data_IF_492051465073
#
_entry.id   IF_492051465073
#
_cell.length_a   1.000
_cell.length_b   1.000
_cell.length_c   1.000
_cell.angle_alpha   90.00
_cell.angle_beta   90.00
_cell.angle_gamma   90.00
#
_symmetry.space_group_name_H-M   'P 1'
#
loop_
_entity.id
_entity.type
_entity.pdbx_description
1 polymer ?
#
# COMPACT_ATOMS: atom_id res chain seq x y z
N UNK A 1 -29.15 -13.07 1.99
CA UNK A 1 -30.19 -11.63 3.06
C UNK A 1 -27.81 -11.01 3.67
N UNK A 2 -26.77 -11.50 4.31
CA UNK A 2 -25.53 -11.25 4.74
C UNK A 2 -25.24 -11.00 3.61
N UNK A 3 -25.18 -11.63 1.77
CA UNK A 3 -23.91 -11.23 1.06
C UNK A 3 -24.65 -10.15 0.49
N UNK A 4 -25.76 -9.96 0.30
CA UNK A 4 -26.43 -8.18 -0.26
C UNK A 4 -26.18 -7.03 0.47
N UNK A 5 -25.58 -7.40 1.67
CA UNK A 5 -25.28 -6.23 2.35
C UNK A 5 -23.67 -6.12 1.66
N UNK A 6 -23.02 -7.13 2.15
CA UNK A 6 -21.49 -7.12 1.69
C UNK A 6 -21.34 -6.71 0.27
N UNK A 7 -22.26 -6.76 -0.71
CA UNK A 7 -21.90 -6.43 -2.50
C UNK A 7 -22.45 -5.27 -2.32
N UNK A 8 -23.52 -4.25 -1.57
CA UNK A 8 -23.61 -2.92 -1.14
C UNK A 8 -22.37 -1.77 -0.74
N UNK A 9 -22.24 -2.82 0.30
CA UNK A 9 -20.72 -2.38 1.27
C UNK A 9 -19.52 -2.05 -0.13
N UNK A 10 -19.27 -2.93 -0.54
CA UNK A 10 -17.83 -3.62 -1.63
C UNK A 10 -18.61 -2.51 -2.93
N UNK A 11 -19.90 -2.23 -3.54
CA UNK A 11 -20.57 -1.38 -4.64
C UNK A 11 -19.87 0.28 -3.62
N UNK A 12 -20.52 0.38 -2.57
CA UNK A 12 -19.71 1.74 -1.80
C UNK A 12 -18.44 1.94 -2.16
N UNK A 13 -17.55 1.11 -1.47
CA UNK A 13 -15.95 1.14 -1.61
C UNK A 13 -15.81 1.61 -3.34
N UNK A 14 -16.50 1.21 -3.93
CA UNK A 14 -15.57 1.02 -5.58
C UNK A 14 -16.81 2.90 -6.47
N UNK A 15 -17.31 3.35 -5.45
CA UNK A 15 -17.90 4.90 -5.61
C UNK A 15 -17.95 5.25 -4.40
N UNK A 16 -16.45 6.00 -3.56
CA UNK A 16 -16.41 6.35 -2.97
C UNK A 16 -17.72 7.27 -2.11
N UNK A 17 -18.72 6.53 -1.44
CA UNK A 17 -19.67 7.92 -1.37
C UNK A 17 -19.62 7.66 0.28
N UNK A 18 -19.82 8.52 1.00
CA UNK A 18 -19.86 8.98 2.48
C UNK A 18 -21.40 8.67 3.07
N UNK A 19 -22.11 9.47 2.07
CA UNK A 19 -23.46 9.49 2.45
C UNK A 19 -24.64 8.33 2.48
N UNK A 20 -24.04 7.38 1.40
CA UNK A 20 -24.67 6.14 1.29
C UNK A 20 -23.78 4.85 2.04
N UNK A 21 -22.43 4.90 2.47
CA UNK A 21 -21.57 4.53 4.07
C UNK A 21 -22.32 4.65 5.13
N UNK A 22 -22.63 5.88 5.04
CA UNK A 22 -23.31 5.97 6.43
C UNK A 22 -25.07 5.84 6.11
N UNK A 23 -25.62 6.10 5.79
CA UNK A 23 -27.01 5.26 5.29
C UNK A 23 -26.89 3.53 5.62
N UNK A 24 -25.63 2.77 4.95
CA UNK A 24 -26.01 1.13 5.23
C UNK A 24 -25.50 0.87 6.49
N UNK A 25 -25.00 1.50 7.19
CA UNK A 25 -23.64 1.58 8.52
C UNK A 25 -24.56 1.00 10.08
N UNK A 26 -26.21 1.51 10.13
CA UNK A 26 -26.79 1.05 11.05
C UNK A 26 -27.09 -0.06 10.89
N UNK A 27 -27.58 -0.45 9.40
CA UNK A 27 -28.56 -1.63 9.24
C UNK A 27 -27.38 -2.51 9.38
N UNK A 28 -26.26 -2.43 8.38
CA UNK A 28 -25.05 -3.51 8.89
C UNK A 28 -24.53 -4.01 10.19
N UNK A 29 -24.63 -3.01 11.11
CA UNK A 29 -24.23 -3.26 12.40
C UNK A 29 -25.32 -4.23 12.98
N UNK A 30 -26.86 -3.75 12.74
CA UNK A 30 -27.74 -4.36 13.43
C UNK A 30 -27.92 -5.90 12.80
N UNK A 31 -27.22 -6.09 11.55
CA UNK A 31 -27.09 -7.46 10.99
C UNK A 31 -26.22 -8.38 11.35
N UNK A 32 -25.11 -7.99 11.61
CA UNK A 32 -23.78 -8.67 11.84
C UNK A 32 -22.70 -8.03 11.92
N UNK A 33 -21.99 -8.65 13.00
CA UNK A 33 -20.52 -8.01 13.38
C UNK A 33 -19.47 -8.38 12.42
N UNK A 34 -19.62 -9.67 11.74
CA UNK A 34 -19.02 -10.09 10.51
C UNK A 34 -18.64 -8.61 9.30
N UNK A 35 -19.83 -7.96 9.15
CA UNK A 35 -20.05 -6.79 8.05
C UNK A 35 -18.98 -5.65 8.53
N UNK A 36 -18.50 -5.10 9.70
CA UNK A 36 -17.94 -4.16 10.21
C UNK A 36 -16.24 -4.31 9.25
N UNK A 37 -15.63 -5.62 9.03
CA UNK A 37 -14.53 -5.30 8.50
C UNK A 37 -15.01 -4.88 6.95
N UNK A 38 -16.48 -4.76 6.17
CA UNK A 38 -16.30 -4.18 5.10
C UNK A 38 -16.89 -2.75 5.15
N UNK A 39 -17.42 -2.40 6.07
CA UNK A 39 -17.42 -1.26 6.90
C UNK A 39 -16.41 -0.33 7.01
N UNK A 40 -15.49 -0.86 7.50
CA UNK A 40 -13.88 -0.35 7.48
C UNK A 40 -13.49 0.40 6.19
N UNK A 41 -13.48 -0.88 5.42
CA UNK A 41 -13.03 -1.01 4.04
C UNK A 41 -13.58 0.09 3.35
N UNK A 42 -15.37 0.44 3.42
CA UNK A 42 -15.75 1.41 2.62
C UNK A 42 -15.92 2.47 3.37
N UNK A 43 -15.31 3.43 5.03
CA UNK A 43 -15.10 4.37 5.34
C UNK A 43 -13.68 4.80 4.70
N UNK A 44 -12.92 3.89 5.41
CA UNK A 44 -11.22 4.42 4.17
C UNK A 44 -11.68 4.27 2.57
N UNK A 45 -11.84 3.68 1.80
CA UNK A 45 -12.39 4.00 0.41
C UNK A 45 -13.13 5.85 0.81
N UNK A 46 -13.51 6.09 1.19
CA UNK A 46 -14.33 7.13 1.33
C UNK A 46 -13.45 8.23 2.33
N UNK A 47 -11.88 8.03 2.17
CA UNK A 47 -11.18 8.89 2.84
C UNK A 47 -11.74 9.03 4.35
N UNK A 48 -12.58 8.90 5.05
CA UNK A 48 -13.42 8.76 6.53
C UNK A 48 -12.36 7.94 7.35
N UNK A 49 -10.94 8.43 7.50
CA UNK A 49 -10.38 7.55 8.47
C UNK A 49 -10.63 7.57 9.90
N UNK A 50 -10.99 8.59 10.47
CA UNK A 50 -11.88 8.62 12.23
C UNK A 50 -13.22 7.56 12.09
N UNK A 51 -13.79 7.22 11.11
CA UNK A 51 -14.85 6.50 11.16
C UNK A 51 -14.26 4.66 10.86
N UNK A 52 -13.46 4.68 10.36
CA UNK A 52 -12.94 3.64 9.89
C UNK A 52 -11.86 3.08 10.93
N UNK A 53 -11.70 3.74 11.91
CA UNK A 53 -10.24 3.59 13.08
C UNK A 53 -11.02 3.08 14.17
N UNK A 54 -12.34 3.89 14.28
CA UNK A 54 -13.04 3.47 15.39
C UNK A 54 -13.85 2.15 15.65
N UNK A 55 -14.41 1.88 14.31
CA UNK A 55 -15.07 0.49 14.23
C UNK A 55 -13.55 -0.52 13.83
N UNK A 56 -12.86 -0.13 13.50
CA UNK A 56 -11.57 -1.29 13.69
C UNK A 56 -11.14 -1.36 15.25
N UNK A 57 -11.13 -0.12 15.85
CA UNK A 57 -10.42 -0.84 17.34
C UNK A 57 -12.05 -0.96 17.92
N UNK A 58 -13.20 -1.04 18.21
CA UNK A 58 -14.18 -2.04 18.53
C UNK A 58 -14.34 -3.51 18.00
N UNK A 59 -13.30 -4.04 17.06
CA UNK A 59 -13.18 -5.01 16.62
C UNK A 59 -12.37 -6.16 17.51
N UNK A 60 -13.06 -7.16 18.28
CA UNK A 60 -12.52 -8.13 18.69
C UNK A 60 -11.65 -8.97 17.78
N UNK A 61 -10.28 -9.41 18.52
CA UNK A 61 -8.90 -9.79 17.82
C UNK A 61 -9.32 -10.98 16.94
N UNK A 62 -10.37 -11.95 16.49
CA UNK A 62 -10.95 -12.29 15.83
C UNK A 62 -11.58 -11.67 14.45
N UNK A 63 -12.38 -10.67 14.75
CA UNK A 63 -12.43 -10.10 13.82
C UNK A 63 -11.93 -8.92 12.74
N UNK A 64 -10.64 -8.71 13.59
CA UNK A 64 -9.42 -8.11 12.69
C UNK A 64 -9.08 -8.31 11.69
N UNK A 65 -9.44 -8.76 10.69
CA UNK A 65 -8.69 -9.77 9.37
C UNK A 65 -7.58 -8.89 8.83
N UNK A 66 -6.65 -9.33 7.94
CA UNK A 66 -5.88 -8.73 7.35
C UNK A 66 -6.02 -7.86 6.03
N UNK A 67 -7.54 -8.23 5.39
CA UNK A 67 -8.04 -7.33 4.89
C UNK A 67 -8.71 -5.92 5.61
N UNK A 68 -9.04 -6.12 6.80
CA UNK A 68 -9.51 -4.97 7.41
C UNK A 68 -8.14 -3.88 7.86
N UNK A 69 -7.34 -4.57 8.15
CA UNK A 69 -5.82 -4.04 8.35
C UNK A 69 -5.25 -3.36 7.50
N UNK A 70 -5.50 -3.92 6.00
CA UNK A 70 -5.19 -3.20 4.82
C UNK A 70 -5.67 -2.40 4.51
N UNK A 71 -7.28 -2.11 4.78
CA UNK A 71 -7.49 -1.01 4.34
C UNK A 71 -7.15 0.26 5.13
N UNK A 72 -7.25 -0.35 6.48
CA UNK A 72 -7.30 0.70 7.47
C UNK A 72 -5.93 1.61 7.60
N UNK A 73 -4.62 0.00 6.73
CA UNK A 73 -3.19 0.95 7.02
C UNK A 73 -3.27 2.09 5.71
N UNK A 74 -4.26 1.95 4.31
CA UNK A 74 -3.93 2.08 3.39
C UNK A 74 -5.11 3.82 3.38
N UNK A 75 -5.84 3.90 4.12
CA UNK A 75 -6.11 5.57 4.66
C UNK A 75 -5.68 6.22 5.80
N UNK A 76 -4.62 5.12 6.57
CA UNK A 76 -3.83 6.11 7.60
C UNK A 76 -2.43 6.54 6.55
N UNK A 77 -1.91 5.48 5.50
CA UNK A 77 -1.01 6.10 4.54
C UNK A 77 -1.33 7.32 3.73
N UNK A 78 -2.53 7.34 3.28
CA UNK A 78 -3.08 8.69 2.68
C UNK A 78 -3.25 9.64 3.64
N UNK A 79 -3.11 9.73 4.82
CA UNK A 79 -3.66 10.93 6.19
C UNK A 79 -2.61 11.20 6.60
N UNK A 80 -1.29 10.43 5.92
CA UNK A 80 0.00 10.65 6.42
C UNK A 80 0.67 10.04 7.74
N UNK A 81 -0.92 9.03 8.36
CA UNK A 81 -0.01 8.58 9.54
C UNK A 81 0.78 6.89 9.24
N UNK A 82 1.81 7.40 8.32
CA UNK A 82 2.52 6.09 7.83
C UNK A 82 3.89 4.86 9.06
N UNK A 83 4.20 6.03 9.84
CA UNK A 83 4.54 5.52 10.93
C UNK A 83 3.71 4.40 11.69
N UNK A 84 2.73 5.13 12.13
CA UNK A 84 1.12 3.85 12.49
C UNK A 84 0.73 2.67 11.97
N UNK A 85 1.26 2.87 10.68
CA UNK A 85 1.13 1.71 9.76
C UNK A 85 1.93 -0.15 10.01
N UNK A 86 2.40 0.42 10.46
CA UNK A 86 3.48 -0.68 10.76
C UNK A 86 3.09 -1.29 12.32
N UNK A 87 2.48 -0.60 12.83
CA UNK A 87 1.87 -1.50 13.89
C UNK A 87 0.38 -2.52 13.90
N UNK A 88 -0.38 -2.14 13.03
CA UNK A 88 -1.44 -3.01 12.76
C UNK A 88 -0.72 -3.87 12.30
N UNK A 89 0.78 -4.50 11.78
CA UNK A 89 1.15 -5.72 11.33
C UNK A 89 1.88 -6.21 12.10
N UNK A 90 2.67 -5.63 12.90
CA UNK A 90 3.10 -6.54 14.10
C UNK A 90 3.21 -7.52 14.10
N UNK A 91 4.34 -9.09 13.97
CA UNK A 91 3.96 -10.45 14.50
C UNK A 91 2.71 -10.83 13.33
N UNK A 92 2.66 -10.24 12.01
CA UNK A 92 1.69 -10.81 10.90
C UNK A 92 2.63 -10.58 9.79
N UNK A 93 3.68 -10.76 9.34
CA UNK A 93 4.81 -10.65 8.75
C UNK A 93 4.91 -11.64 7.66
N UNK A 94 4.59 -12.29 8.06
CA UNK A 94 4.72 -14.14 7.46
C UNK A 94 3.17 -14.11 7.03
N UNK A 95 2.37 -13.49 7.58
CA UNK A 95 0.50 -13.43 6.82
C UNK A 95 0.53 -12.47 6.01
N UNK A 96 1.36 -11.29 5.65
CA UNK A 96 1.39 -10.71 4.49
C UNK A 96 1.18 -10.80 3.14
N UNK A 97 -0.25 -10.61 2.31
CA UNK A 97 -0.40 -10.89 0.90
C UNK A 97 0.53 -9.91 0.27
N UNK A 98 0.68 -9.50 -1.13
CA UNK A 98 1.08 -8.71 -2.01
C UNK A 98 0.64 -7.08 -1.94
N UNK A 99 -1.26 -6.93 -1.14
CA UNK A 99 -1.36 -6.15 -1.09
C UNK A 99 -1.24 -5.34 0.00
N UNK A 100 -1.35 -6.10 1.21
CA UNK A 100 -0.65 -5.41 2.43
C UNK A 100 1.17 -5.37 2.53
N UNK A 101 1.71 -5.94 2.04
CA UNK A 101 3.28 -5.46 1.55
C UNK A 101 2.99 -4.01 0.74
N UNK A 102 2.16 -4.28 -0.13
CA UNK A 102 2.50 -2.81 -1.16
C UNK A 102 1.98 -1.34 0.09
N UNK A 103 0.99 -1.88 0.67
CA UNK A 103 0.22 -0.63 1.29
C UNK A 103 1.63 -0.10 2.49
N UNK A 104 2.28 -1.65 2.98
CA UNK A 104 3.13 -0.85 4.43
C UNK A 104 4.48 -0.81 3.80
N UNK A 105 4.87 -0.91 2.43
CA UNK A 105 6.12 -0.39 1.65
C UNK A 105 5.81 0.93 1.08
N UNK A 106 4.62 1.25 0.59
CA UNK A 106 4.15 2.45 0.42
C UNK A 106 4.08 4.00 1.53
N UNK A 107 3.87 3.45 2.74
CA UNK A 107 3.88 4.24 4.17
C UNK A 107 5.49 4.35 4.43
N UNK A 108 6.14 3.05 4.15
CA UNK A 108 7.43 3.50 4.26
C UNK A 108 8.02 4.50 3.53
N UNK A 109 7.98 4.45 2.50
CA UNK A 109 8.39 5.42 1.07
C UNK A 109 7.88 6.74 1.59
N UNK A 110 6.96 7.05 1.84
CA UNK A 110 6.38 8.39 2.20
C UNK A 110 6.65 8.90 3.57
N UNK A 111 7.05 7.96 4.78
CA UNK A 111 7.88 8.38 5.68
C UNK A 111 9.42 8.36 6.31
N UNK A 112 9.90 7.87 4.91
CA UNK A 112 11.38 7.72 4.64
C UNK A 112 11.89 6.99 5.77
N UNK A 113 11.03 6.06 6.32
CA UNK A 113 11.35 4.69 6.68
C UNK A 113 11.98 3.72 6.06
N UNK A 114 13.63 3.60 5.88
CA UNK A 114 14.26 2.79 4.91
C UNK A 114 14.12 1.55 5.66
N UNK A 115 15.14 1.66 6.80
CA UNK A 115 15.35 0.18 7.03
C UNK A 115 13.92 -1.09 7.54
N UNK A 116 12.80 -0.16 7.73
CA UNK A 116 11.58 -0.95 7.85
C UNK A 116 10.87 -1.76 7.02
N UNK A 117 11.47 -0.39 5.36
CA UNK A 117 10.85 -1.05 4.12
C UNK A 117 11.88 -1.85 3.52
N UNK A 118 13.32 -2.26 3.89
CA UNK A 118 14.07 -3.30 3.89
C UNK A 118 13.26 -4.32 3.99
N UNK A 119 13.24 -4.17 5.37
CA UNK A 119 12.91 -5.40 6.54
C UNK A 119 11.62 -6.32 5.83
N UNK A 120 10.35 -5.49 5.70
CA UNK A 120 9.35 -5.85 4.82
C UNK A 120 9.51 -6.29 3.39
N UNK A 121 10.65 -5.80 3.05
CA UNK A 121 10.65 -6.42 1.71
C UNK A 121 11.44 -7.68 1.42
N UNK A 122 12.35 -7.87 2.59
CA UNK A 122 12.81 -9.46 2.42
C UNK A 122 12.22 -10.12 2.99
N UNK A 123 11.11 -10.21 3.62
CA UNK A 123 9.90 -11.36 4.00
C UNK A 123 9.62 -11.98 2.33
N UNK A 124 9.13 -11.21 1.20
CA UNK A 124 8.39 -11.12 0.11
C UNK A 124 9.64 -11.95 -0.47
N UNK A 125 9.15 -13.24 -0.77
CA UNK A 125 9.87 -14.32 -1.19
C UNK A 125 10.27 -14.58 -3.45
N UNK A 126 8.69 -13.73 -3.38
CA UNK A 126 8.62 -13.00 -4.90
C UNK A 126 8.23 -12.08 -5.16
N UNK A 127 8.54 -10.74 -5.42
CA UNK A 127 8.49 -9.41 -5.00
C UNK A 127 7.97 -8.89 -6.74
N UNK A 128 6.78 -9.20 -6.58
CA UNK A 128 5.99 -8.30 -7.32
C UNK A 128 6.39 -6.75 -8.19
N UNK A 129 6.17 -6.23 -9.40
CA UNK A 129 6.43 -5.33 -9.50
C UNK A 129 6.19 -3.92 -9.24
N UNK A 130 5.29 -3.77 -8.19
CA UNK A 130 4.66 -2.71 -7.63
C UNK A 130 6.14 -2.71 -5.99
N UNK A 131 6.18 -4.08 -5.14
CA UNK A 131 7.27 -4.06 -4.86
C UNK A 131 8.19 -3.04 -4.81
N UNK A 132 9.11 -3.68 -6.04
CA UNK A 132 10.22 -2.64 -6.51
C UNK A 132 9.97 -0.71 -6.60
N UNK A 133 8.88 -0.96 -6.86
CA UNK A 133 8.40 0.96 -7.22
C UNK A 133 8.51 1.12 -6.18
N UNK A 134 7.79 0.66 -4.90
CA UNK A 134 8.11 1.48 -3.47
C UNK A 134 9.32 1.04 -2.96
N UNK A 135 10.24 0.20 -3.13
CA UNK A 135 11.46 0.36 -2.55
C UNK A 135 12.22 1.40 -3.70
N UNK A 136 11.87 1.53 -4.72
CA UNK A 136 12.72 2.38 -5.64
C UNK A 136 12.63 3.29 -5.29
N UNK A 137 11.17 4.19 -4.57
CA UNK A 137 10.74 4.84 -3.72
C UNK A 137 11.71 5.53 -2.74
N UNK A 138 11.92 4.57 -1.89
CA UNK A 138 12.38 4.37 -0.69
C UNK A 138 13.78 4.41 -0.26
N UNK A 139 14.49 3.99 -1.65
CA UNK A 139 15.84 4.49 -1.76
C UNK A 139 16.25 5.47 -2.26
N UNK A 140 15.62 6.11 -3.60
CA UNK A 140 15.98 6.57 -3.88
C UNK A 140 15.56 8.34 -3.28
N UNK A 141 14.69 8.29 -2.72
CA UNK A 141 14.11 9.56 -1.55
C UNK A 141 15.26 9.71 -0.29
N UNK A 142 16.06 8.59 0.06
CA UNK A 142 16.97 8.78 0.75
C UNK A 142 18.51 8.95 0.24
N UNK A 143 18.26 9.60 -1.02
CA UNK A 143 19.48 9.47 -1.45
C UNK A 143 20.41 9.04 -2.39
N UNK A 144 20.14 7.32 -2.01
CA UNK A 144 20.81 5.62 -2.05
C UNK A 144 20.04 5.84 -3.82
N UNK A 145 20.44 6.43 -4.66
CA UNK A 145 20.08 6.46 -6.00
C UNK A 145 20.78 4.79 -6.65
N UNK A 146 21.91 4.71 -6.59
CA UNK A 146 22.65 4.21 -7.05
C UNK A 146 22.12 2.55 -6.46
N UNK A 147 21.49 2.16 -5.31
CA UNK A 147 21.15 0.90 -4.71
C UNK A 147 19.69 1.20 -5.38
N UNK A 148 19.09 2.02 -5.45
CA UNK A 148 17.85 1.87 -6.34
C UNK A 148 17.85 1.40 -7.83
N UNK A 149 18.69 1.81 -8.31
CA UNK A 149 19.17 1.52 -9.59
C UNK A 149 19.29 -0.09 -10.08
N UNK A 150 20.42 -0.60 -8.90
CA UNK A 150 20.94 -2.03 -8.71
C UNK A 150 20.10 -2.96 -8.16
N UNK A 151 19.13 -2.26 -7.75
CA UNK A 151 17.77 -3.28 -7.16
C UNK A 151 16.46 -3.42 -8.67
N UNK A 152 16.35 -2.62 -9.35
CA UNK A 152 15.71 -2.21 -10.53
C UNK A 152 16.84 -3.20 -11.44
N UNK A 153 17.75 -3.52 -11.79
CA UNK A 153 18.76 -4.23 -12.35
C UNK A 153 18.66 -5.63 -12.00
N UNK A 154 18.72 -5.75 -10.54
CA UNK A 154 18.40 -7.89 -10.02
C UNK A 154 16.89 -7.94 -9.97
N UNK A 155 16.07 -7.38 -10.84
CA UNK A 155 14.78 -7.81 -10.28
C UNK A 155 14.18 -9.18 -11.25
N UNK A 156 13.71 -9.74 -10.52
CA UNK A 156 12.94 -10.84 -11.31
C UNK A 156 12.10 -10.92 -12.36
N UNK A 157 11.37 -9.67 -12.13
CA UNK A 157 10.43 -9.17 -13.56
C UNK A 157 10.66 -8.02 -14.09
N UNK A 158 10.33 -8.32 -15.36
CA UNK A 158 10.48 -7.13 -16.31
C UNK A 158 10.05 -5.51 -16.16
N UNK A 159 11.37 -4.71 -15.66
CA UNK A 159 11.09 -3.56 -15.64
C UNK A 159 9.75 -2.58 -16.27
N UNK A 160 9.31 -1.88 -15.80
CA UNK A 160 7.74 -1.25 -16.96
C UNK A 160 8.39 0.17 -17.28
N UNK A 161 7.56 0.79 -17.49
CA UNK A 161 7.56 2.50 -17.61
C UNK A 161 7.42 3.32 -16.48
N UNK A 162 7.00 2.70 -15.61
CA UNK A 162 6.72 3.59 -14.31
C UNK A 162 7.77 3.17 -12.96
N UNK A 163 8.14 2.47 -13.46
CA UNK A 163 9.11 2.18 -12.25
C UNK A 163 10.42 3.06 -12.65
N UNK A 164 11.00 2.81 -14.07
CA UNK A 164 12.08 3.83 -14.26
C UNK A 164 11.74 5.14 -14.51
N UNK A 165 10.60 5.36 -15.04
CA UNK A 165 10.09 7.00 -14.65
C UNK A 165 10.21 7.24 -13.46
N UNK A 166 10.17 6.66 -12.60
CA UNK A 166 9.99 6.79 -11.04
C UNK A 166 11.78 6.90 -10.36
N UNK A 167 12.66 6.55 -10.94
CA UNK A 167 13.78 6.21 -11.01
C UNK A 167 14.81 7.54 -11.48
N UNK A 168 14.30 7.83 -12.93
CA UNK A 168 14.59 8.83 -13.88
C UNK A 168 14.37 9.86 -12.81
N UNK A 169 12.91 10.07 -12.08
CA UNK A 169 12.59 11.23 -11.26
C UNK A 169 13.72 11.66 -10.29
N UNK A 170 13.81 10.27 -9.77
CA UNK A 170 14.83 10.26 -8.40
C UNK A 170 16.37 11.21 -8.82
N UNK A 171 16.73 10.35 -9.88
CA UNK A 171 17.40 10.94 -10.41
C UNK A 171 17.63 12.46 -10.50
N UNK A 172 17.00 13.05 -11.34
CA UNK A 172 16.49 14.32 -11.43
C UNK A 172 16.99 15.21 -10.28
N UNK A 173 15.86 14.73 -8.97
CA UNK A 173 16.32 15.63 -7.61
C UNK A 173 17.91 15.34 -7.34
N UNK A 174 18.07 14.33 -7.10
CA UNK A 174 19.71 14.08 -6.64
C UNK A 174 20.93 14.90 -7.64
N UNK A 175 20.62 15.01 -8.74
CA UNK A 175 21.47 15.31 -9.68
C UNK A 175 22.57 14.12 -10.30
N UNK A 176 21.92 12.83 -10.23
CA UNK A 176 22.54 11.35 -11.00
C UNK A 176 22.07 11.69 -12.46
N UNK A 177 22.87 12.28 -13.05
CA UNK A 177 22.64 12.02 -14.78
C UNK A 177 23.62 10.42 -14.82
N UNK A 178 24.62 10.06 -14.73
CA UNK A 178 24.89 9.23 -15.06
C UNK A 178 24.37 7.96 -14.54
N UNK A 179 23.40 7.84 -13.43
CA UNK A 179 22.51 7.05 -13.22
C UNK A 179 21.37 7.00 -14.41
N UNK A 180 20.86 7.98 -14.79
CA UNK A 180 19.65 8.60 -15.54
C UNK A 180 20.12 7.80 -16.67
N UNK A 181 21.47 8.22 -17.45
CA UNK A 181 21.86 7.61 -18.23
C UNK A 181 21.85 6.03 -18.61
N UNK A 182 22.16 5.06 -17.40
CA UNK A 182 21.97 4.07 -17.54
C UNK A 182 20.22 3.49 -17.63
N UNK A 183 19.94 4.07 -16.95
CA UNK A 183 18.44 3.67 -17.19
C UNK A 183 17.78 4.20 -18.43
N UNK A 184 18.06 5.54 -19.21
CA UNK A 184 17.67 5.28 -20.10
C UNK A 184 18.23 4.11 -21.08
N UNK A 185 19.15 3.93 -21.07
CA UNK A 185 19.56 2.69 -22.09
C UNK A 185 19.28 1.28 -21.44
N UNK A 186 18.72 1.18 -20.03
CA UNK A 186 17.88 -0.24 -20.05
C UNK A 186 16.53 -0.10 -20.32
N UNK A 187 16.41 1.10 -20.54
CA UNK A 187 14.85 1.34 -21.39
C UNK A 187 14.79 0.55 -22.55
N UNK A 188 15.88 1.30 -23.28
CA UNK A 188 16.11 0.78 -24.92
C UNK A 188 16.24 -0.50 -24.94
N UNK A 189 16.98 -1.33 -24.18
CA UNK A 189 17.73 -2.55 -24.32
C UNK A 189 16.15 -3.71 -23.53
N UNK A 190 15.19 -3.33 -23.07
CA UNK A 190 13.50 -3.79 -22.60
C UNK A 190 12.59 -3.14 -23.65
N UNK A 191 12.65 -2.39 -24.49
CA UNK A 191 11.43 -1.79 -25.50
C UNK A 191 10.89 -0.65 -24.47
N UNK A 192 11.32 -0.41 -23.72
CA UNK A 192 10.22 0.58 -22.77
C UNK A 192 9.85 1.71 -23.21
N UNK A 193 11.01 1.99 -24.14
CA UNK A 193 10.92 3.94 -24.57
C UNK A 193 9.51 4.29 -25.52
#
# INVERSE_FOLDING_TARGET
>A
MRRHYAMLLRRAASLPSLPLVASLHAAALRRSAVLVPSLIHAYSACGDLSSARNLFDELPAQGRTLSARTALASAMSAHGQCREVLGLFDGLEDDMDDKSVTVVLTACARAGMVDEGRKVFATVTRPALQHYTCMVEILGRSGEVEEAEGLVARMEVCPDRVICAVLLALCRVHGRVDVAERVVRLMWQYGIA
#
